data_IF_945397557194
#
_entry.id   IF_945397557194
#
_cell.length_a   1.000
_cell.length_b   1.000
_cell.length_c   1.000
_cell.angle_alpha   90.00
_cell.angle_beta   90.00
_cell.angle_gamma   90.00
#
_symmetry.space_group_name_H-M   'P 1'
#
loop_
_entity.id
_entity.type
_entity.pdbx_description
1 polymer ?
#
# COMPACT_ATOMS: atom_id res chain seq x y z
N UNK A 1 18.80 -0.82 -4.21
CA UNK A 1 17.35 -0.68 -3.50
C UNK A 1 16.04 -0.53 -4.11
N UNK A 2 14.95 -1.44 -3.34
CA UNK A 2 13.87 -1.34 -3.69
C UNK A 2 13.18 -0.16 -3.35
N UNK A 3 11.84 0.47 -3.79
CA UNK A 3 11.32 1.45 -3.63
C UNK A 3 10.24 0.93 -3.92
N UNK A 4 9.03 1.62 -2.69
CA UNK A 4 7.86 1.01 -2.72
C UNK A 4 6.95 1.96 -2.65
N UNK A 5 6.13 1.44 -3.32
CA UNK A 5 5.41 3.03 -3.90
C UNK A 5 3.72 2.60 -4.23
N UNK A 6 2.90 3.35 -3.39
CA UNK A 6 1.30 2.91 -3.13
C UNK A 6 0.82 4.37 -3.75
N UNK A 7 0.68 4.29 -5.38
CA UNK A 7 -0.44 5.70 -6.06
C UNK A 7 0.01 5.45 -7.17
N UNK A 8 -0.37 6.40 -7.69
CA UNK A 8 -1.38 6.98 -8.81
C UNK A 8 -0.97 7.78 -10.12
N UNK A 9 -1.36 7.79 -10.97
CA UNK A 9 -1.17 8.44 -12.28
C UNK A 9 0.00 9.13 -12.40
N UNK A 10 0.37 10.33 -12.08
CA UNK A 10 1.34 11.04 -12.12
C UNK A 10 2.62 10.87 -11.36
N UNK A 11 2.74 9.94 -10.53
CA UNK A 11 4.25 9.78 -9.40
C UNK A 11 5.08 8.35 -10.19
N UNK A 12 4.55 7.62 -10.73
CA UNK A 12 5.15 6.44 -11.57
C UNK A 12 6.02 6.63 -12.17
N UNK A 13 6.30 7.27 -13.22
CA UNK A 13 7.70 8.10 -13.93
C UNK A 13 8.17 8.84 -13.12
N UNK A 14 7.63 9.81 -12.17
CA UNK A 14 8.60 10.53 -11.42
C UNK A 14 9.68 9.41 -10.39
N UNK A 15 8.55 8.60 -9.80
CA UNK A 15 9.35 6.98 -9.26
C UNK A 15 10.44 6.36 -10.00
N UNK A 16 10.04 6.15 -10.91
CA UNK A 16 11.39 5.93 -11.59
C UNK A 16 12.47 6.09 -11.75
N UNK A 17 12.35 7.66 -12.23
CA UNK A 17 13.49 8.68 -12.46
C UNK A 17 14.43 8.75 -11.12
N UNK A 18 13.66 8.26 -9.54
CA UNK A 18 14.72 8.55 -8.67
C UNK A 18 15.32 6.88 -8.00
N UNK A 19 15.25 5.88 -9.35
CA UNK A 19 16.01 4.97 -8.67
C UNK A 19 17.07 4.94 -9.61
N UNK A 20 17.90 3.58 -9.11
CA UNK A 20 19.46 4.11 -9.36
C UNK A 20 19.22 2.94 -10.24
N UNK A 21 19.92 2.87 -11.19
CA UNK A 21 20.55 1.61 -12.50
C UNK A 21 20.04 -0.01 -11.59
N UNK A 22 19.63 -1.01 -12.25
CA UNK A 22 18.92 -1.87 -12.28
C UNK A 22 18.05 -1.98 -10.96
N UNK A 23 17.28 -0.39 -10.63
CA UNK A 23 16.34 -0.31 -9.18
C UNK A 23 15.27 -0.91 -10.20
N UNK A 24 14.48 -1.47 -8.69
CA UNK A 24 13.43 -1.89 -8.59
C UNK A 24 11.74 -0.96 -7.95
N UNK A 25 10.48 -0.82 -9.10
CA UNK A 25 9.78 -0.19 -8.15
C UNK A 25 8.34 -0.84 -8.04
N UNK A 26 8.34 -1.16 -6.25
CA UNK A 26 6.95 -1.98 -6.61
C UNK A 26 5.68 -1.18 -6.28
N UNK A 27 4.46 -1.45 -7.43
CA UNK A 27 3.48 -0.90 -7.46
C UNK A 27 2.26 -1.52 -6.49
N UNK A 28 2.39 -1.05 -5.42
CA UNK A 28 1.40 -2.10 -4.86
C UNK A 28 -0.04 -1.63 -4.53
N UNK A 29 -0.77 -0.20 -5.18
CA UNK A 29 -1.38 0.61 -4.91
C UNK A 29 -2.33 1.54 -5.98
N UNK A 30 -3.37 1.46 -6.19
CA UNK A 30 -3.46 2.56 -7.49
C UNK A 30 -4.71 3.60 -7.11
N UNK A 31 -4.77 3.80 -6.14
CA UNK A 31 -5.59 4.76 -4.64
C UNK A 31 -6.61 6.06 -5.87
N UNK A 32 -5.31 6.62 -6.55
CA UNK A 32 -5.94 7.79 -7.49
C UNK A 32 -6.05 7.25 -9.14
N UNK A 33 -6.23 6.03 -9.26
CA UNK A 33 -6.65 6.07 -10.74
C UNK A 33 -6.03 5.06 -11.17
N UNK A 34 -5.69 4.34 -12.44
CA UNK A 34 -4.93 4.07 -13.21
C UNK A 34 -3.83 4.27 -13.97
N UNK A 35 -3.18 3.56 -14.25
CA UNK A 35 -1.93 4.51 -14.77
C UNK A 35 -1.67 4.69 -16.55
N UNK A 36 -2.06 5.49 -17.12
CA UNK A 36 -2.49 5.76 -18.59
C UNK A 36 -1.47 5.76 -18.92
N UNK A 37 -0.09 6.52 -18.61
CA UNK A 37 0.96 7.43 -19.28
C UNK A 37 2.59 6.06 -19.67
N UNK A 38 2.02 4.99 -18.68
CA UNK A 38 3.34 4.26 -18.30
C UNK A 38 3.76 3.26 -19.88
N UNK A 39 4.85 3.41 -20.53
CA UNK A 39 5.65 2.70 -21.21
C UNK A 39 6.38 1.82 -21.17
N UNK A 40 6.41 0.59 -21.54
CA UNK A 40 7.63 -0.87 -21.16
C UNK A 40 9.03 -0.23 -21.29
N UNK A 41 9.27 0.48 -22.71
CA UNK A 41 10.05 1.48 -23.28
C UNK A 41 10.92 2.10 -22.04
N UNK A 42 10.04 2.46 -20.92
CA UNK A 42 10.33 3.83 -19.87
C UNK A 42 11.20 2.88 -18.91
N UNK A 43 11.09 2.02 -18.97
CA UNK A 43 12.01 0.86 -18.04
C UNK A 43 13.86 1.00 -18.55
N UNK A 44 13.77 0.84 -20.23
CA UNK A 44 15.06 0.90 -20.87
C UNK A 44 15.91 2.05 -20.46
N UNK A 45 15.47 3.34 -19.70
CA UNK A 45 16.36 4.35 -18.78
C UNK A 45 17.51 3.63 -17.54
N UNK A 46 17.06 3.03 -17.49
CA UNK A 46 18.29 2.52 -16.39
C UNK A 46 18.05 0.67 -15.65
N UNK A 47 17.59 0.01 -17.28
CA UNK A 47 17.06 -1.27 -17.05
C UNK A 47 16.24 -1.34 -15.88
N UNK A 48 15.29 -0.82 -15.71
CA UNK A 48 14.32 -0.64 -14.08
C UNK A 48 13.06 -1.89 -14.27
N UNK A 49 13.08 -2.06 -12.60
CA UNK A 49 12.32 -3.94 -12.75
C UNK A 49 11.24 -3.24 -11.97
N UNK A 50 9.66 -3.31 -12.91
CA UNK A 50 8.60 -3.19 -12.28
C UNK A 50 7.90 -4.11 -11.98
N UNK A 51 6.78 -4.34 -10.67
CA UNK A 51 6.23 -5.29 -10.20
C UNK A 51 4.95 -4.98 -9.80
N UNK A 52 4.06 -5.10 -9.98
CA UNK A 52 2.51 -4.94 -9.72
C UNK A 52 2.25 -6.18 -8.71
N UNK A 53 2.11 -6.02 -7.04
CA UNK A 53 1.62 -7.26 -6.47
C UNK A 53 0.74 -7.31 -6.05
N UNK A 54 -0.45 -8.70 -5.88
CA UNK A 54 -1.74 -8.32 -5.36
C UNK A 54 -2.06 -9.24 -4.15
N UNK A 55 -2.25 -8.46 -3.07
CA UNK A 55 -1.86 -9.41 -1.65
C UNK A 55 -2.69 -10.65 -1.92
N UNK A 56 -4.10 -10.85 -2.74
CA UNK A 56 -4.78 -12.00 -2.63
C UNK A 56 -4.09 -13.31 -3.11
N UNK A 57 -2.90 -12.38 -4.26
CA UNK A 57 -2.46 -14.26 -4.38
C UNK A 57 -1.66 -14.67 -3.36
N UNK A 58 -0.86 -13.72 -2.68
CA UNK A 58 -0.30 -14.32 -1.58
C UNK A 58 -1.15 -15.09 -0.46
N UNK A 59 -2.05 -14.74 0.05
CA UNK A 59 -3.07 -14.99 1.00
C UNK A 59 -4.17 -16.08 0.48
N UNK A 60 -3.77 -16.40 -0.79
CA UNK A 60 -4.64 -18.03 -1.04
C UNK A 60 -4.11 -19.01 -0.65
N UNK A 61 -2.56 -18.70 -0.15
CA UNK A 61 -2.04 -20.07 0.79
C UNK A 61 -2.00 -19.80 1.98
N UNK A 62 -2.93 -20.98 2.54
CA UNK A 62 -3.61 -20.57 4.12
C UNK A 62 -2.75 -20.71 5.10
N UNK A 63 -1.39 -21.56 5.01
CA UNK A 63 -0.17 -21.40 5.81
C UNK A 63 0.64 -20.06 5.41
N UNK A 64 0.64 -19.47 4.65
CA UNK A 64 1.30 -18.42 4.29
C UNK A 64 0.25 -17.19 4.96
N UNK A 65 -0.90 -17.39 4.99
CA UNK A 65 -1.16 -16.28 5.65
C UNK A 65 -1.08 -16.55 6.95
N UNK A 66 -1.47 -17.88 7.73
CA UNK A 66 -1.43 -18.08 8.95
C UNK A 66 0.38 -17.32 9.46
N UNK A 67 1.03 -17.53 8.80
CA UNK A 67 2.89 -17.47 9.36
C UNK A 67 2.51 -15.81 8.89
N UNK A 68 2.08 -15.24 8.27
CA UNK A 68 2.61 -14.07 7.74
C UNK A 68 2.10 -12.68 8.99
N UNK A 69 0.67 -13.75 9.45
CA UNK A 69 -0.26 -12.98 10.18
C UNK A 69 0.35 -12.71 12.14
N UNK A 70 0.87 -14.45 12.03
CA UNK A 70 1.67 -14.55 13.73
C UNK A 70 2.94 -13.25 13.37
N UNK A 71 3.31 -13.26 12.28
CA UNK A 71 4.77 -12.80 12.46
C UNK A 71 4.31 -11.29 12.63
N UNK A 72 3.33 -10.60 12.02
CA UNK A 72 2.78 -9.66 12.40
C UNK A 72 2.62 -8.87 13.33
N UNK A 73 1.49 -9.87 14.18
CA UNK A 73 1.12 -9.60 15.43
C UNK A 73 2.17 -9.85 16.52
N UNK A 74 3.10 -10.65 16.48
CA UNK A 74 4.10 -11.05 17.13
C UNK A 74 4.70 -9.60 17.42
N UNK A 75 5.10 -9.09 16.02
CA UNK A 75 5.66 -7.41 15.84
C UNK A 75 4.76 -6.28 16.83
N UNK A 76 3.31 -6.30 16.67
CA UNK A 76 2.23 -5.86 17.63
C UNK A 76 2.89 -5.70 19.10
N UNK A 77 2.29 -6.89 19.28
CA UNK A 77 2.49 -7.71 20.72
C UNK A 77 4.08 -7.10 21.47
N UNK A 78 5.44 -7.00 20.50
CA UNK A 78 6.60 -7.07 21.09
C UNK A 78 6.66 -5.20 21.14
N UNK A 79 5.76 -4.64 20.60
CA UNK A 79 5.45 -2.93 20.71
C UNK A 79 6.29 -2.73 19.48
N UNK A 80 6.86 -3.30 18.45
CA UNK A 80 7.85 -2.91 17.45
C UNK A 80 6.70 -2.40 16.31
N UNK A 81 5.86 -2.58 16.73
CA UNK A 81 4.98 -1.70 15.54
C UNK A 81 3.58 -1.28 16.29
N UNK A 82 3.64 0.26 16.43
CA UNK A 82 1.99 0.98 16.72
C UNK A 82 1.40 0.96 16.19
N UNK A 83 0.35 0.32 16.29
CA UNK A 83 -0.72 0.84 15.03
C UNK A 83 -2.15 1.85 15.65
N UNK A 84 -1.63 2.74 15.40
CA UNK A 84 -2.57 4.19 15.79
C UNK A 84 -4.27 4.07 15.22
N UNK A 85 -4.99 3.80 16.49
CA UNK A 85 -6.46 3.67 16.15
C UNK A 85 -7.00 4.51 16.49
N UNK A 86 -8.42 4.97 15.58
CA UNK A 86 -9.32 5.95 16.53
C UNK A 86 -10.88 4.96 16.62
N UNK A 87 -11.10 5.18 17.44
CA UNK A 87 -12.58 4.53 17.57
C UNK A 87 -13.78 5.17 17.58
N UNK A 88 -14.90 4.89 16.46
CA UNK A 88 -16.16 5.62 15.87
C UNK A 88 -17.15 4.75 16.25
N UNK A 89 -18.51 5.71 16.40
CA UNK A 89 -19.62 4.37 16.42
C UNK A 89 -20.11 3.84 15.54
N UNK A 90 -20.91 2.68 15.29
CA UNK A 90 -21.15 2.31 13.92
C UNK A 90 -22.18 3.15 13.19
N UNK A 91 -23.31 4.11 14.06
CA UNK A 91 -23.89 5.15 13.49
C UNK A 91 -23.34 6.10 12.94
N UNK A 92 -21.86 6.80 12.91
CA UNK A 92 -21.03 7.54 12.65
C UNK A 92 -20.49 6.97 11.13
N UNK A 93 -20.54 5.91 10.54
CA UNK A 93 -19.76 5.25 9.55
C UNK A 93 -20.04 6.20 8.75
N UNK A 94 -21.19 6.99 7.91
CA UNK A 94 -21.28 7.56 6.68
C UNK A 94 -20.25 8.96 7.57
N UNK A 95 -20.47 9.47 8.35
CA UNK A 95 -19.74 10.31 8.39
C UNK A 95 -18.01 10.30 8.24
N UNK A 96 -17.40 8.91 9.23
CA UNK A 96 -16.79 8.07 8.73
C UNK A 96 -15.94 7.91 7.76
N UNK A 97 -16.81 7.81 6.37
CA UNK A 97 -16.02 7.27 4.94
C UNK A 97 -16.26 8.65 4.55
N UNK A 98 -16.75 9.68 4.70
CA UNK A 98 -16.50 10.66 4.18
C UNK A 98 -15.30 11.64 4.63
N UNK A 99 -14.71 11.66 5.83
CA UNK A 99 -13.41 12.03 6.19
C UNK A 99 -12.61 11.39 5.94
N UNK A 100 -12.65 10.08 5.74
CA UNK A 100 -11.66 8.89 4.95
C UNK A 100 -11.49 9.66 3.79
N UNK A 101 -12.46 9.81 2.47
CA UNK A 101 -12.29 10.16 1.17
C UNK A 101 -11.80 11.35 1.31
N UNK A 102 -12.18 12.41 2.33
CA UNK A 102 -11.78 14.04 2.64
C UNK A 102 -10.38 14.01 3.24
N UNK A 103 -9.54 12.74 3.13
CA UNK A 103 -8.08 12.82 3.61
C UNK A 103 -8.04 13.42 5.08
N UNK A 104 -9.18 13.62 5.91
CA UNK A 104 -8.89 14.33 7.24
C UNK A 104 -8.56 13.26 8.40
N UNK A 105 -8.32 12.11 8.17
CA UNK A 105 -8.07 10.93 9.14
C UNK A 105 -6.73 10.57 8.98
N UNK A 106 -6.30 10.24 9.86
CA UNK A 106 -4.69 9.17 10.28
C UNK A 106 -5.25 8.12 11.25
N UNK A 107 -4.14 7.36 10.94
CA UNK A 107 -4.65 5.76 11.14
C UNK A 107 -5.53 5.26 10.72
N UNK A 108 -6.08 3.93 11.72
CA UNK A 108 -7.28 3.08 11.18
C UNK A 108 -8.38 3.71 11.91
N UNK A 109 -9.75 3.93 11.31
CA UNK A 109 -10.59 4.37 12.16
C UNK A 109 -11.40 2.26 12.91
N UNK A 110 -12.33 2.31 13.81
CA UNK A 110 -12.33 1.07 14.37
C UNK A 110 -14.08 1.72 14.55
N UNK A 111 -14.82 1.22 13.60
CA UNK A 111 -16.22 1.07 14.29
C UNK A 111 -16.81 0.47 15.36
N UNK A 112 -17.50 0.54 16.20
CA UNK A 112 -17.56 0.06 17.33
C UNK A 112 -19.23 -0.03 17.12
N UNK A 113 -19.69 -0.89 17.53
CA UNK A 113 -21.10 -1.22 18.22
C UNK A 113 -22.16 -0.40 18.87
#
# INVERSE_FOLDING_TARGET
MAQFYSGVDNTLLKSLKCLRLHGALVNFGQSSGAVSDFRVSDLAAGSFHLTRPVLFHFTSVRSWLVRAAEELFGLILEGRIDVQTRRALLTDAAQVHADLEGRKTTGSTVLIP
#
